data_IF_093991972443
#
_entry.id   IF_093991972443
#
_cell.length_a   1.000
_cell.length_b   1.000
_cell.length_c   1.000
_cell.angle_alpha   90.00
_cell.angle_beta   90.00
_cell.angle_gamma   90.00
#
_symmetry.space_group_name_H-M   'P 1'
#
loop_
_entity.id
_entity.type
_entity.pdbx_description
1 polymer ?
#
# COMPACT_ATOMS: atom_id res chain seq x y z
N UNK A 1 -44.43 -9.19 -35.89
CA UNK A 1 -43.33 -10.15 -35.30
C UNK A 1 -42.41 -9.58 -35.09
N UNK A 2 -42.08 -8.92 -33.57
CA UNK A 2 -40.64 -8.10 -33.65
C UNK A 2 -39.53 -9.40 -33.37
N UNK A 3 -38.29 -8.95 -33.85
CA UNK A 3 -37.28 -9.48 -33.65
C UNK A 3 -36.67 -9.92 -31.93
N UNK A 4 -36.69 -10.85 -31.66
CA UNK A 4 -36.31 -10.99 -30.63
C UNK A 4 -34.54 -11.02 -30.33
N UNK A 5 -34.09 -9.90 -30.16
CA UNK A 5 -32.62 -10.00 -29.89
C UNK A 5 -31.99 -10.37 -28.74
N UNK A 6 -31.47 -11.81 -28.74
CA UNK A 6 -30.88 -12.27 -27.86
C UNK A 6 -29.69 -11.59 -27.87
N UNK A 7 -29.58 -10.95 -26.95
CA UNK A 7 -28.05 -10.33 -25.95
C UNK A 7 -27.80 -11.40 -25.03
N UNK A 8 -26.99 -12.37 -25.77
CA UNK A 8 -25.66 -13.25 -24.89
C UNK A 8 -24.91 -12.23 -24.24
N UNK A 9 -24.79 -12.23 -22.83
CA UNK A 9 -23.89 -11.87 -22.06
C UNK A 9 -22.52 -12.45 -22.65
N UNK A 10 -21.57 -11.65 -22.83
CA UNK A 10 -20.15 -12.43 -23.11
C UNK A 10 -19.56 -13.04 -21.90
N UNK A 11 -19.07 -14.14 -22.34
CA UNK A 11 -18.25 -14.92 -21.02
C UNK A 11 -17.23 -13.63 -20.28
N UNK A 12 -17.27 -14.07 -19.12
CA UNK A 12 -16.00 -13.26 -18.28
C UNK A 12 -14.70 -14.44 -18.38
N UNK A 13 -13.30 -13.26 -19.03
CA UNK A 13 -12.61 -14.53 -19.16
C UNK A 13 -11.70 -13.89 -17.75
N UNK A 14 -11.42 -14.46 -16.67
CA UNK A 14 -10.75 -14.14 -15.74
C UNK A 14 -8.89 -14.30 -15.88
N UNK A 15 -8.44 -13.18 -14.97
CA UNK A 15 -6.89 -13.20 -15.24
C UNK A 15 -6.13 -12.99 -14.01
N UNK A 16 -5.33 -13.93 -13.55
CA UNK A 16 -3.88 -13.50 -12.42
C UNK A 16 -3.55 -12.43 -12.83
N UNK A 17 -3.73 -11.36 -11.47
CA UNK A 17 -2.87 -10.16 -11.45
C UNK A 17 -1.21 -10.35 -10.92
N UNK A 18 -0.81 -11.54 -11.43
CA UNK A 18 0.97 -11.75 -11.43
C UNK A 18 1.11 -11.97 -12.74
N UNK A 19 0.22 -11.93 -13.83
CA UNK A 19 0.68 -12.06 -15.32
C UNK A 19 0.54 -10.38 -15.63
N UNK A 20 -0.36 -9.38 -14.72
CA UNK A 20 -0.06 -8.14 -14.98
C UNK A 20 0.83 -7.27 -14.19
N UNK A 21 0.75 -6.14 -14.52
CA UNK A 21 1.80 -5.56 -13.41
C UNK A 21 1.56 -4.95 -12.12
N UNK A 22 2.11 -6.02 -10.88
CA UNK A 22 1.74 -5.42 -9.45
C UNK A 22 3.12 -4.35 -8.95
N UNK A 23 2.14 -3.45 -8.76
CA UNK A 23 3.29 -2.58 -7.93
C UNK A 23 3.28 -2.39 -6.59
N UNK A 24 4.24 -1.94 -5.28
CA UNK A 24 4.42 -2.07 -4.11
C UNK A 24 4.93 -3.34 -3.68
N UNK A 25 5.12 -4.18 -4.65
CA UNK A 25 5.89 -5.34 -4.17
C UNK A 25 7.58 -5.41 -4.72
N UNK A 26 7.83 -5.60 -3.68
CA UNK A 26 9.47 -4.83 -4.00
C UNK A 26 10.43 -6.14 -3.73
N UNK A 27 10.20 -6.51 -3.58
CA UNK A 27 11.17 -8.39 -3.41
C UNK A 27 10.41 -9.15 -4.57
N UNK A 28 11.35 -10.32 -4.65
CA UNK A 28 10.95 -11.30 -6.00
C UNK A 28 10.82 -13.02 -5.36
N UNK A 29 12.47 -12.84 -3.69
CA UNK A 29 12.16 -14.00 -3.03
C UNK A 29 11.00 -13.64 -2.09
N UNK A 30 9.65 -13.97 -2.08
CA UNK A 30 8.58 -13.84 -0.82
C UNK A 30 8.15 -15.48 -0.53
N UNK A 31 7.64 -15.14 0.69
CA UNK A 31 7.22 -16.74 1.67
C UNK A 31 5.83 -16.94 0.64
N UNK A 32 4.87 -15.94 0.34
CA UNK A 32 3.56 -15.51 -0.31
C UNK A 32 3.55 -14.55 -1.56
N UNK A 33 2.99 -14.42 -2.49
CA UNK A 33 2.68 -13.66 -3.64
C UNK A 33 2.72 -12.38 -3.82
N UNK A 34 1.88 -12.21 -2.27
CA UNK A 34 1.20 -10.38 -1.84
C UNK A 34 2.21 -9.89 -0.47
N UNK A 35 3.75 -10.98 0.31
CA UNK A 35 4.34 -10.47 1.06
C UNK A 35 4.95 -8.92 0.63
N UNK A 36 4.68 -8.65 1.46
CA UNK A 36 5.75 -7.13 1.65
C UNK A 36 7.04 -6.86 2.32
N UNK A 37 7.65 -8.13 2.35
CA UNK A 37 8.62 -8.22 3.04
C UNK A 37 9.36 -9.75 2.35
N UNK A 38 10.80 -9.98 2.10
CA UNK A 38 11.69 -10.96 1.79
C UNK A 38 11.14 -12.11 2.30
N UNK A 39 11.33 -13.38 2.33
CA UNK A 39 11.03 -14.63 3.16
C UNK A 39 12.38 -14.64 3.99
N UNK A 40 13.41 -14.65 3.51
CA UNK A 40 14.38 -14.39 4.61
C UNK A 40 14.74 -13.38 5.40
N UNK A 41 13.51 -12.20 5.58
CA UNK A 41 13.57 -11.30 6.58
C UNK A 41 12.62 -12.04 7.83
N UNK A 42 11.56 -13.18 7.59
CA UNK A 42 10.95 -13.60 8.99
C UNK A 42 12.18 -14.23 9.96
N UNK A 43 13.42 -14.40 9.59
CA UNK A 43 14.50 -14.83 10.87
C UNK A 43 14.85 -13.78 11.62
N UNK A 44 14.96 -12.31 10.71
CA UNK A 44 15.65 -10.99 11.25
C UNK A 44 14.75 -10.01 11.86
N UNK A 45 13.61 -9.63 11.24
CA UNK A 45 12.27 -8.82 11.58
C UNK A 45 11.84 -9.93 13.00
N UNK A 46 11.31 -8.89 13.69
CA UNK A 46 10.26 -9.19 14.72
C UNK A 46 9.29 -9.76 14.32
N UNK A 47 8.77 -11.02 14.79
CA UNK A 47 7.61 -11.54 14.68
C UNK A 47 6.81 -10.79 14.21
N UNK A 48 6.13 -9.92 15.36
CA UNK A 48 5.01 -8.97 15.00
C UNK A 48 5.35 -7.73 13.71
N UNK A 49 6.39 -7.70 13.58
CA UNK A 49 7.02 -7.05 11.87
C UNK A 49 6.69 -8.35 10.70
N UNK A 50 7.03 -9.22 10.67
CA UNK A 50 6.86 -10.47 9.78
C UNK A 50 5.38 -10.78 9.88
N UNK A 51 4.30 -10.93 10.94
CA UNK A 51 3.09 -11.00 10.68
C UNK A 51 2.46 -9.87 10.13
N UNK A 52 2.59 -8.42 10.16
CA UNK A 52 2.25 -7.54 9.82
C UNK A 52 2.60 -7.46 8.07
N UNK A 53 3.60 -7.97 7.88
CA UNK A 53 4.43 -7.99 6.26
C UNK A 53 3.48 -8.73 5.59
N UNK A 54 3.05 -9.21 5.86
CA UNK A 54 2.00 -10.63 4.76
C UNK A 54 0.58 -9.80 4.92
N UNK A 55 0.60 -8.96 5.44
CA UNK A 55 -0.59 -7.79 4.69
C UNK A 55 -0.38 -6.63 3.30
N UNK A 56 -1.01 -7.00 2.25
CA UNK A 56 -1.11 -6.90 0.98
C UNK A 56 -1.21 -4.68 0.65
N UNK A 57 -0.69 -3.81 2.16
CA UNK A 57 -0.86 -2.91 2.42
C UNK A 57 -0.06 -2.06 1.11
N UNK A 58 -0.98 -0.86 0.21
CA UNK A 58 -0.03 -0.05 -1.12
C UNK A 58 0.00 -0.85 -2.25
N UNK A 59 0.12 -2.48 -1.83
CA UNK A 59 0.14 -3.08 -3.13
C UNK A 59 -0.94 -2.53 -4.54
N UNK A 60 -0.99 -2.15 -5.86
CA UNK A 60 -1.56 -1.90 -6.64
C UNK A 60 -1.27 -2.59 -8.10
N UNK A 61 -2.61 -3.24 -8.55
CA UNK A 61 -2.19 -3.84 -9.86
C UNK A 61 -2.80 -2.70 -11.25
N UNK A 62 -1.59 -2.50 -11.77
CA UNK A 62 -1.55 -1.81 -13.16
C UNK A 62 -1.96 -2.00 -14.15
N UNK A 63 -2.96 -1.68 -15.17
CA UNK A 63 -3.51 -2.71 -16.46
C UNK A 63 -3.88 -1.55 -17.31
N UNK A 64 -4.63 -2.24 -18.70
CA UNK A 64 -4.99 -0.99 -19.31
C UNK A 64 -6.65 -2.36 -20.02
N UNK A 65 -7.46 -1.43 -20.25
CA UNK A 65 -8.28 -2.44 -20.72
C UNK A 65 -9.34 -1.03 -21.56
N UNK A 66 -10.35 -1.94 -22.51
CA UNK A 66 -11.00 -1.38 -23.45
C UNK A 66 -12.58 -1.82 -22.83
N UNK A 67 -12.75 -3.01 -21.94
CA UNK A 67 -13.90 -3.80 -21.16
C UNK A 67 -14.91 -2.72 -20.96
N UNK A 68 -16.23 -2.45 -21.38
CA UNK A 68 -17.03 -2.19 -20.92
C UNK A 68 -17.58 -2.61 -19.66
N UNK A 69 -16.86 -4.08 -19.37
CA UNK A 69 -17.46 -4.41 -17.56
C UNK A 69 -15.98 -5.05 -17.23
N UNK A 70 -15.64 -4.51 -16.15
CA UNK A 70 -14.57 -5.31 -15.17
C UNK A 70 -15.04 -5.86 -14.16
N UNK A 71 -15.01 -7.15 -13.95
CA UNK A 71 -15.11 -8.03 -12.74
C UNK A 71 -13.68 -8.52 -12.05
N UNK A 72 -13.37 -8.44 -10.40
CA UNK A 72 -12.55 -8.73 -9.82
C UNK A 72 -13.07 -10.00 -8.95
N UNK A 73 -12.01 -11.14 -8.66
CA UNK A 73 -12.15 -11.96 -7.85
C UNK A 73 -10.79 -12.15 -6.47
N UNK A 74 -11.27 -12.37 -5.80
CA UNK A 74 -9.86 -12.26 -4.57
C UNK A 74 -10.16 -12.91 -3.39
N UNK A 75 -9.25 -13.78 -2.96
CA UNK A 75 -9.19 -14.45 -1.99
C UNK A 75 -8.16 -13.63 -0.71
N UNK A 76 -8.72 -13.59 0.31
CA UNK A 76 -8.21 -12.81 1.38
C UNK A 76 -7.69 -14.16 2.24
N UNK A 77 -6.80 -13.70 2.92
CA UNK A 77 -5.63 -14.35 3.97
C UNK A 77 -6.69 -14.78 5.57
N UNK A 78 -7.11 -13.73 5.99
CA UNK A 78 -7.55 -13.73 7.31
C UNK A 78 -9.44 -13.51 7.05
N UNK A 79 -10.14 -14.38 7.47
CA UNK A 79 -11.84 -14.13 8.30
C UNK A 79 -12.54 -13.12 8.76
N UNK A 80 -11.08 -12.37 9.64
CA UNK A 80 -11.52 -11.10 10.44
C UNK A 80 -11.32 -9.54 9.16
N UNK A 81 -12.52 -9.27 8.61
CA UNK A 81 -12.76 -8.61 7.65
C UNK A 81 -12.57 -7.39 7.85
N UNK A 82 -12.85 -6.92 9.09
CA UNK A 82 -12.88 -5.67 9.33
C UNK A 82 -12.14 -5.57 10.88
N UNK A 83 -12.05 -4.49 11.22
CA UNK A 83 -11.86 -4.31 12.76
C UNK A 83 -12.33 -3.10 13.11
N UNK A 84 -12.73 -3.01 14.83
CA UNK A 84 -13.36 -1.84 15.43
C UNK A 84 -13.14 -0.46 14.70
N UNK A 85 -12.07 -0.05 14.72
CA UNK A 85 -12.21 1.14 14.40
C UNK A 85 -11.55 1.29 12.73
N UNK A 86 -12.34 0.60 12.27
CA UNK A 86 -11.42 0.84 10.30
C UNK A 86 -12.92 -0.32 9.57
N UNK A 87 -13.39 0.16 8.97
CA UNK A 87 -14.45 -0.48 7.92
C UNK A 87 -13.83 -1.72 7.02
N UNK A 88 -14.83 -2.92 6.55
CA UNK A 88 -14.33 -4.09 5.96
C UNK A 88 -13.49 -3.53 4.67
N UNK A 89 -14.14 -2.60 4.31
CA UNK A 89 -13.45 -2.44 2.48
C UNK A 89 -12.28 -1.61 2.72
N UNK A 90 -11.76 -0.90 3.84
CA UNK A 90 -10.59 -0.35 3.66
C UNK A 90 -9.46 -1.84 4.51
N UNK A 91 -9.90 -2.97 5.14
CA UNK A 91 -9.50 -4.13 5.91
C UNK A 91 -8.93 -5.00 4.72
N UNK A 92 -10.01 -5.25 4.02
CA UNK A 92 -9.92 -6.46 2.99
C UNK A 92 -10.53 -6.32 1.70
N UNK A 93 -10.87 -4.58 1.75
CA UNK A 93 -11.60 -5.27 0.10
C UNK A 93 -10.63 -4.51 -1.17
N UNK A 94 -10.45 -3.64 -2.01
CA UNK A 94 -10.47 -3.89 -3.03
C UNK A 94 -10.83 -1.94 -3.86
N UNK A 95 -10.34 -1.50 -4.66
CA UNK A 95 -10.02 -0.32 -4.53
C UNK A 95 -9.80 0.21 -6.38
N UNK A 96 -11.03 0.23 -7.04
CA UNK A 96 -10.52 0.54 -8.25
C UNK A 96 -10.42 2.06 -8.63
N UNK A 97 -9.35 2.60 -9.57
CA UNK A 97 -9.46 3.44 -9.97
C UNK A 97 -9.39 3.89 -11.65
N UNK A 98 -9.71 4.74 -12.26
CA UNK A 98 -9.63 4.80 -13.80
C UNK A 98 -9.04 6.45 -14.32
N UNK A 99 -7.84 6.63 -15.05
CA UNK A 99 -7.54 7.60 -15.77
C UNK A 99 -8.52 8.43 -16.14
N UNK A 100 -8.53 9.55 -16.44
CA UNK A 100 -9.69 10.51 -17.06
C UNK A 100 -8.68 11.95 -17.32
N UNK A 101 -8.32 12.25 -17.98
CA UNK A 101 -7.02 13.12 -18.48
C UNK A 101 -5.64 12.79 -18.05
N UNK A 102 -5.26 13.47 -16.99
CA UNK A 102 -4.30 13.46 -16.49
C UNK A 102 -4.08 12.81 -15.35
N UNK A 103 -5.92 12.76 -14.23
CA UNK A 103 -6.00 12.61 -13.09
C UNK A 103 -6.54 11.14 -12.62
N UNK A 104 -6.37 10.58 -11.94
CA UNK A 104 -6.81 8.92 -11.39
C UNK A 104 -7.78 9.53 -10.70
N UNK A 105 -9.10 9.11 -11.20
CA UNK A 105 -10.50 8.94 -10.24
C UNK A 105 -10.65 7.80 -9.80
N UNK A 106 -11.38 7.95 -8.74
CA UNK A 106 -12.40 6.30 -8.05
C UNK A 106 -13.44 5.98 -8.88
N UNK A 107 -13.28 4.89 -9.05
CA UNK A 107 -14.48 4.27 -10.22
C UNK A 107 -14.96 3.17 -9.28
N UNK A 108 -14.87 1.85 -8.21
CA UNK A 108 -15.61 1.13 -7.81
C UNK A 108 -14.74 0.87 -6.49
N UNK A 109 -15.11 0.45 -5.95
CA UNK A 109 -14.73 -0.40 -4.86
C UNK A 109 -15.38 -2.19 -4.40
N UNK A 110 -14.42 -2.92 -4.12
CA UNK A 110 -14.73 -4.12 -3.74
C UNK A 110 -15.28 -4.76 -2.25
N UNK A 111 -16.18 -4.84 -2.52
CA UNK A 111 -17.00 -4.88 -0.52
C UNK A 111 -16.94 -6.25 0.02
N UNK A 112 -16.36 -6.53 0.91
CA UNK A 112 -15.86 -8.17 1.23
C UNK A 112 -16.57 -8.11 2.30
N UNK A 113 -17.14 -9.63 2.34
CA UNK A 113 -18.09 -10.26 3.08
C UNK A 113 -17.84 -11.46 3.48
N UNK A 114 -16.92 -12.44 2.71
CA UNK A 114 -16.35 -13.41 3.07
C UNK A 114 -15.02 -13.37 2.63
N UNK A 115 -14.28 -15.09 3.09
CA UNK A 115 -13.27 -14.89 2.14
C UNK A 115 -12.94 -15.43 0.93
N UNK A 116 -13.48 -15.31 0.39
CA UNK A 116 -13.68 -15.49 -1.40
C UNK A 116 -14.78 -14.52 -1.73
N UNK A 117 -14.61 -13.05 -2.08
CA UNK A 117 -14.88 -12.22 -2.64
C UNK A 117 -14.83 -11.99 -4.36
N UNK A 118 -16.22 -11.37 -4.91
CA UNK A 118 -15.83 -10.59 -6.55
C UNK A 118 -16.45 -9.10 -6.55
N UNK A 119 -16.16 -8.42 -7.50
CA UNK A 119 -17.31 -7.19 -7.93
C UNK A 119 -16.97 -7.27 -9.30
N UNK A 120 -18.22 -6.48 -9.50
CA UNK A 120 -18.29 -6.34 -11.08
C UNK A 120 -18.55 -4.52 -11.31
N UNK A 121 -17.79 -3.73 -12.16
CA UNK A 121 -18.30 -2.38 -12.46
C UNK A 121 -18.46 -3.30 -13.74
N UNK A 122 -19.87 -2.63 -14.40
CA UNK A 122 -20.56 -2.34 -15.53
C UNK A 122 -20.98 -1.04 -16.17
N UNK A 123 -20.91 -0.84 -17.91
CA UNK A 123 -21.75 -0.10 -17.93
C UNK A 123 -20.21 1.04 -18.55
N UNK A 124 -18.84 0.83 -18.23
CA UNK A 124 -17.70 1.39 -18.54
C UNK A 124 -18.50 1.74 -20.46
N UNK A 125 -17.74 3.13 -20.72
CA UNK A 125 -18.06 3.82 -22.20
C UNK A 125 -17.11 2.73 -23.16
N UNK A 126 -17.35 2.35 -23.95
CA UNK A 126 -17.10 1.63 -25.01
C UNK A 126 -15.83 2.29 -26.28
N UNK A 127 -15.56 3.25 -26.30
CA UNK A 127 -14.94 3.96 -27.24
C UNK A 127 -13.64 4.10 -26.86
N UNK A 128 -12.95 3.67 -26.20
CA UNK A 128 -11.70 3.89 -25.51
C UNK A 128 -10.68 2.55 -24.64
N UNK A 129 -10.05 2.74 -24.79
CA UNK A 129 -9.07 1.97 -24.35
C UNK A 129 -8.44 2.70 -22.87
N UNK A 130 -8.65 2.03 -21.48
CA UNK A 130 -8.29 3.34 -20.09
C UNK A 130 -7.30 2.45 -19.61
N UNK A 131 -6.69 3.34 -18.79
CA UNK A 131 -5.76 2.97 -17.72
C UNK A 131 -6.08 2.71 -16.46
N UNK A 132 -5.98 1.61 -15.79
CA UNK A 132 -6.97 1.38 -14.66
C UNK A 132 -5.65 1.59 -13.45
N UNK A 133 -5.96 1.32 -11.89
CA UNK A 133 -5.32 0.97 -10.91
C UNK A 133 -6.16 0.37 -10.00
N UNK A 134 -6.06 -1.05 -9.22
CA UNK A 134 -6.28 -1.72 -8.48
C UNK A 134 -5.84 -1.75 -7.18
N UNK A 135 -6.05 -0.88 -5.93
CA UNK A 135 -5.32 -1.59 -5.05
C UNK A 135 -5.85 -2.36 -4.05
N UNK A 136 -5.01 -3.22 -3.32
CA UNK A 136 -5.13 -4.39 -2.31
C UNK A 136 -5.58 -4.21 -1.05
N UNK A 137 -5.94 -5.00 -0.33
CA UNK A 137 -6.12 -5.11 0.81
C UNK A 137 -4.87 -4.03 2.00
N UNK A 138 -5.77 -3.50 2.86
CA UNK A 138 -4.74 -2.84 4.02
C UNK A 138 -4.36 -3.63 4.83
N UNK A 139 -4.90 -4.47 5.71
CA UNK A 139 -4.67 -5.46 6.78
C UNK A 139 -5.28 -6.63 6.56
N UNK A 140 -5.16 -7.04 5.71
CA UNK A 140 -5.52 -8.20 5.92
C UNK A 140 -4.16 -9.12 4.34
N UNK A 141 -3.84 -9.92 4.41
CA UNK A 141 -2.99 -10.89 3.10
C UNK A 141 -4.40 -11.11 1.67
N UNK A 142 -3.60 -11.17 0.46
CA UNK A 142 -4.39 -11.84 -0.33
C UNK A 142 -3.97 -13.29 -0.86
N UNK A 143 -4.09 -14.29 -0.97
CA UNK A 143 -3.62 -15.52 -1.94
C UNK A 143 -4.34 -15.30 -3.42
N UNK A 144 -5.03 -14.95 -3.66
CA UNK A 144 -5.49 -14.74 -4.85
C UNK A 144 -6.14 -13.62 -5.25
N UNK A 145 -5.72 -12.94 -6.55
CA UNK A 145 -6.31 -11.71 -7.07
C UNK A 145 -6.63 -11.75 -8.34
N UNK A 146 -8.08 -11.96 -8.91
CA UNK A 146 -8.25 -12.03 -10.46
C UNK A 146 -8.99 -10.92 -11.05
N UNK A 147 -8.91 -10.00 -12.34
CA UNK A 147 -9.42 -9.41 -13.26
C UNK A 147 -10.11 -10.49 -14.24
N UNK A 148 -11.35 -9.68 -14.38
CA UNK A 148 -12.20 -10.58 -15.47
C UNK A 148 -12.44 -9.60 -16.19
N UNK A 149 -12.30 -9.44 -17.56
CA UNK A 149 -12.94 -8.91 -18.64
C UNK A 149 -14.03 -9.34 -19.82
N UNK A 150 -14.60 -9.09 -20.14
CA UNK A 150 -15.75 -10.12 -21.06
C UNK A 150 -14.49 -10.18 -22.61
N UNK A 151 -14.81 -11.76 -23.13
CA UNK A 151 -14.10 -12.17 -23.81
C UNK A 151 -14.01 -11.38 -24.99
N UNK A 152 -12.76 -11.53 -26.17
CA UNK A 152 -12.20 -10.54 -26.64
C UNK A 152 -12.14 -8.83 -26.12
N UNK A 153 -12.34 -8.73 -25.19
CA UNK A 153 -11.87 -7.17 -24.74
C UNK A 153 -10.81 -7.68 -23.92
N UNK A 154 -9.49 -6.35 -24.40
CA UNK A 154 -8.17 -6.60 -23.93
C UNK A 154 -7.86 -6.24 -22.44
N UNK A 155 -7.08 -6.67 -21.92
CA UNK A 155 -6.71 -6.73 -20.43
C UNK A 155 -5.11 -6.57 -20.83
N UNK A 156 -4.27 -5.71 -21.00
CA UNK A 156 -2.97 -5.29 -20.83
C UNK A 156 -2.17 -5.15 -19.57
N UNK A 157 -1.09 -5.41 -19.59
CA UNK A 157 0.51 -5.00 -18.59
C UNK A 157 0.43 -3.58 -18.95
N UNK A 158 0.77 -2.27 -17.76
CA UNK A 158 1.27 -1.28 -17.86
C UNK A 158 3.02 -1.05 -17.74
N UNK A 159 3.78 -0.63 -17.96
CA UNK A 159 4.92 -0.39 -17.25
C UNK A 159 4.53 0.63 -15.54
N UNK A 160 5.42 0.08 -14.91
CA UNK A 160 5.63 0.92 -13.32
C UNK A 160 6.08 2.20 -13.59
N UNK A 161 6.03 3.33 -12.83
CA UNK A 161 6.31 4.88 -13.37
C UNK A 161 7.54 4.59 -12.59
N UNK A 162 8.39 4.71 -13.23
CA UNK A 162 10.05 4.58 -12.33
C UNK A 162 10.50 4.32 -10.94
N UNK A 163 11.39 4.99 -10.40
CA UNK A 163 12.06 4.40 -9.00
C UNK A 163 10.17 4.34 -7.65
N UNK A 164 10.29 3.60 -7.66
CA UNK A 164 9.20 3.55 -6.09
C UNK A 164 9.41 4.78 -4.81
N UNK A 165 8.78 5.55 -4.42
CA UNK A 165 9.18 5.82 -3.10
C UNK A 165 8.67 5.15 -2.20
N UNK A 166 9.98 4.89 -1.00
CA UNK A 166 8.90 3.86 0.04
C UNK A 166 9.12 4.61 1.15
N UNK A 167 7.78 4.13 1.77
CA UNK A 167 7.23 4.63 2.44
C UNK A 167 7.46 3.96 4.18
N UNK A 168 8.10 3.67 5.30
CA UNK A 168 8.44 3.00 6.27
C UNK A 168 7.48 4.02 7.38
N UNK A 169 7.11 3.15 8.24
CA UNK A 169 6.15 3.64 9.34
C UNK A 169 5.39 3.05 10.33
N UNK A 170 4.31 3.98 10.92
CA UNK A 170 3.53 3.15 11.67
C UNK A 170 2.20 2.61 11.24
N UNK A 171 0.98 2.02 12.14
CA UNK A 171 -0.28 2.46 11.64
C UNK A 171 -0.98 3.19 10.31
N UNK A 172 -0.42 4.11 10.59
CA UNK A 172 -1.31 5.43 10.09
C UNK A 172 -0.33 5.01 8.71
N UNK A 173 0.89 4.45 8.49
CA UNK A 173 1.71 4.31 6.81
C UNK A 173 0.91 3.16 6.71
N UNK A 174 0.89 2.07 7.20
CA UNK A 174 0.14 0.57 7.16
C UNK A 174 -1.61 0.90 6.33
N UNK A 175 -2.00 2.23 6.87
CA UNK A 175 -3.50 2.78 6.18
C UNK A 175 -4.03 3.12 7.34
N UNK A 176 -3.96 2.83 8.51
CA UNK A 176 -5.52 2.74 9.68
C UNK A 176 -5.82 4.18 9.90
N UNK A 177 -6.94 4.92 9.81
CA UNK A 177 -8.11 3.99 9.64
C UNK A 177 -8.88 4.16 8.03
N UNK A 178 -7.70 4.19 7.07
CA UNK A 178 -8.69 4.45 5.92
C UNK A 178 -10.21 4.01 5.52
N UNK A 179 -10.78 4.71 4.50
CA UNK A 179 -11.84 3.89 4.49
C UNK A 179 -11.89 2.81 3.25
N UNK A 180 -11.08 3.12 2.17
CA UNK A 180 -10.45 1.97 1.56
C UNK A 180 -8.98 1.99 1.01
N UNK A 181 -8.65 1.07 0.54
CA UNK A 181 -7.65 0.85 0.27
C UNK A 181 -6.50 1.84 -0.73
N UNK A 182 -7.32 2.67 -1.51
CA UNK A 182 -6.38 3.50 -2.24
C UNK A 182 -6.44 4.98 -1.53
N UNK A 183 -6.89 5.27 -0.58
CA UNK A 183 -7.44 6.07 0.56
C UNK A 183 -5.75 6.13 1.87
N UNK A 184 -5.33 4.78 1.44
CA UNK A 184 -3.82 5.29 2.35
C UNK A 184 -3.14 6.42 1.76
N UNK A 185 -1.96 6.90 3.28
CA UNK A 185 -0.82 7.89 3.02
C UNK A 185 -0.28 7.60 0.93
N UNK A 186 0.37 6.71 1.46
CA UNK A 186 1.57 6.14 0.24
C UNK A 186 0.64 6.03 -1.18
N UNK A 187 -0.68 5.29 -1.54
CA UNK A 187 -1.62 5.56 -2.58
C UNK A 187 -2.02 6.83 -2.82
N UNK A 188 -2.21 7.76 -2.11
CA UNK A 188 -2.63 9.25 -2.46
C UNK A 188 -2.04 9.86 -3.27
N UNK A 189 -0.14 9.85 -2.68
CA UNK A 189 0.71 10.41 -3.23
C UNK A 189 1.69 9.88 -4.30
N UNK A 190 1.31 8.77 -4.95
CA UNK A 190 1.68 7.57 -5.79
C UNK A 190 1.03 8.10 -6.91
N UNK A 191 -0.76 8.36 -6.63
CA UNK A 191 -1.30 9.18 -7.77
C UNK A 191 -1.02 10.63 -8.27
N UNK A 192 -0.69 11.00 -7.25
CA UNK A 192 -0.39 12.63 -7.22
C UNK A 192 0.71 13.03 -8.21
N UNK A 193 2.05 11.85 -7.45
CA UNK A 193 3.75 12.03 -8.28
C UNK A 193 3.78 11.18 -9.05
N UNK A 194 2.53 10.72 -9.51
CA UNK A 194 2.86 9.10 -11.08
C UNK A 194 4.04 8.65 -10.72
N UNK A 195 4.19 7.70 -9.51
CA UNK A 195 5.01 7.30 -8.99
C UNK A 195 4.90 5.87 -8.29
N UNK A 196 5.33 4.72 -8.41
CA UNK A 196 5.20 4.00 -7.81
C UNK A 196 5.42 3.82 -6.39
N UNK A 197 5.05 3.37 -5.68
CA UNK A 197 5.61 3.64 -3.66
C UNK A 197 4.95 1.61 -3.17
N UNK A 198 6.21 2.14 -1.94
CA UNK A 198 6.65 0.61 -1.49
C UNK A 198 5.80 1.34 0.05
N UNK A 199 4.71 0.75 0.59
CA UNK A 199 4.26 0.72 1.92
C UNK A 199 4.53 -0.15 2.70
N UNK A 200 5.76 0.17 3.45
CA UNK A 200 6.13 -0.30 4.98
C UNK A 200 5.25 -0.30 5.79
N UNK A 201 4.44 0.52 5.94
CA UNK A 201 3.61 0.39 7.16
C UNK A 201 3.55 -0.59 8.13
N UNK A 202 3.74 -0.46 9.51
CA UNK A 202 3.54 -1.86 10.31
C UNK A 202 2.86 -1.09 11.68
N UNK A 203 1.53 -1.66 11.52
CA UNK A 203 0.90 -1.30 12.86
C UNK A 203 1.54 -1.29 14.27
N UNK A 204 1.80 -0.55 15.32
CA UNK A 204 2.45 -0.51 16.68
C UNK A 204 3.87 -0.77 16.58
N UNK A 205 4.34 -1.24 15.09
CA UNK A 205 5.74 -1.81 14.92
C UNK A 205 6.74 -1.26 14.12
N UNK A 206 6.13 -0.12 13.50
CA UNK A 206 7.24 0.68 12.57
C UNK A 206 8.43 2.00 14.15
N UNK A 207 9.65 0.92 14.71
CA UNK A 207 10.58 1.36 15.69
C UNK A 207 11.68 2.02 15.28
N UNK A 208 12.19 1.87 13.83
CA UNK A 208 13.37 2.52 13.22
C UNK A 208 14.50 0.98 13.55
N UNK A 209 14.07 0.10 13.38
CA UNK A 209 14.75 -1.06 13.25
C UNK A 209 16.12 -0.89 12.16
N UNK A 210 17.01 -1.70 12.46
CA UNK A 210 18.10 -1.56 11.84
C UNK A 210 17.65 -2.70 10.37
N UNK A 211 17.30 -3.68 11.01
CA UNK A 211 17.01 -4.89 9.86
C UNK A 211 16.41 -4.54 8.63
N UNK A 212 14.88 -2.95 9.49
CA UNK A 212 14.68 -2.62 8.23
C UNK A 212 14.95 -1.75 7.22
N UNK A 213 16.26 -1.16 7.99
CA UNK A 213 17.09 0.25 7.58
C UNK A 213 17.70 -0.55 6.50
N UNK A 214 18.33 -1.45 6.59
CA UNK A 214 18.65 -2.65 5.71
C UNK A 214 17.56 -2.94 4.64
N UNK A 215 16.64 -3.54 4.81
CA UNK A 215 15.77 -4.04 4.22
C UNK A 215 15.12 -2.87 3.14
N UNK A 216 15.37 -1.93 3.62
CA UNK A 216 14.57 -0.44 3.14
C UNK A 216 16.00 -0.47 1.97
N UNK A 217 17.06 -0.61 2.33
CA UNK A 217 18.21 -0.47 1.52
C UNK A 217 18.45 -0.91 0.02
N UNK A 218 17.93 -2.28 -0.13
CA UNK A 218 17.69 -2.90 -0.68
C UNK A 218 16.63 -2.86 -2.31
N UNK A 219 16.02 -1.87 -1.69
CA UNK A 219 15.15 -1.23 -2.83
C UNK A 219 15.74 0.04 -3.12
N UNK A 220 15.66 0.09 -4.91
CA UNK A 220 16.33 1.35 -5.53
C UNK A 220 15.15 2.21 -5.80
N UNK A 221 15.27 2.99 -4.53
CA UNK A 221 14.07 4.33 -4.22
C UNK A 221 14.18 5.27 -4.74
N UNK A 222 13.05 6.36 -5.40
CA UNK A 222 13.27 7.95 -5.62
C UNK A 222 13.65 8.28 -4.09
N UNK A 223 12.87 8.08 -3.14
CA UNK A 223 13.30 8.60 -1.95
C UNK A 223 12.86 7.62 -1.14
N UNK A 224 12.90 7.63 0.33
CA UNK A 224 12.67 7.23 1.69
C UNK A 224 11.81 7.86 2.38
N UNK A 225 11.16 7.82 2.81
CA UNK A 225 10.07 8.21 3.82
C UNK A 225 9.53 7.38 4.99
N UNK A 226 10.57 8.29 6.32
CA UNK A 226 10.72 7.85 7.45
C UNK A 226 9.53 8.56 9.04
N UNK A 227 8.38 8.12 8.79
CA UNK A 227 7.53 8.22 9.61
C UNK A 227 6.78 7.37 10.44
N UNK A 228 8.29 7.28 11.39
CA UNK A 228 7.82 6.13 12.89
C UNK A 228 7.54 6.69 14.38
N UNK A 229 7.80 7.92 14.58
CA UNK A 229 7.43 8.78 15.65
C UNK A 229 6.41 8.28 16.45
N UNK A 230 5.04 7.89 15.87
CA UNK A 230 3.81 7.92 16.67
C UNK A 230 3.96 6.23 17.54
N UNK A 231 4.94 5.37 16.88
CA UNK A 231 5.17 4.39 17.63
C UNK A 231 6.15 4.05 18.32
N UNK A 232 6.70 5.50 18.62
CA UNK A 232 8.46 5.28 19.42
C UNK A 232 8.15 6.50 20.76
N UNK A 233 8.95 6.00 21.86
CA UNK A 233 9.26 7.36 23.12
C UNK A 233 10.30 8.34 22.59
N UNK A 234 10.68 9.24 23.20
CA UNK A 234 11.89 10.19 22.75
C UNK A 234 12.98 9.56 22.57
N UNK A 235 12.78 8.29 23.72
CA UNK A 235 14.36 8.12 23.99
C UNK A 235 14.82 7.18 23.04
N UNK A 236 13.86 6.32 22.33
CA UNK A 236 13.85 5.30 21.32
C UNK A 236 14.56 6.19 20.04
N UNK A 237 13.66 7.49 19.87
CA UNK A 237 13.83 8.20 18.82
C UNK A 237 15.50 8.97 18.68
N UNK A 238 16.16 9.34 19.60
CA UNK A 238 16.91 9.78 20.22
C UNK A 238 18.07 8.89 19.98
N UNK A 239 17.68 7.26 20.04
CA UNK A 239 18.81 6.28 20.37
C UNK A 239 18.74 5.69 18.94
N UNK A 240 17.61 5.72 18.11
CA UNK A 240 17.88 5.10 16.78
C UNK A 240 17.84 5.31 15.67
N UNK A 241 17.20 6.69 15.88
CA UNK A 241 17.22 7.88 14.43
C UNK A 241 18.03 7.70 13.72
N UNK A 242 19.27 7.96 14.12
CA UNK A 242 20.85 8.57 13.76
C UNK A 242 21.64 6.80 13.12
N UNK A 243 21.48 5.80 14.14
CA UNK A 243 21.74 4.55 13.09
C UNK A 243 21.22 3.57 12.23
N UNK A 244 19.86 4.31 12.24
CA UNK A 244 18.76 3.72 11.16
C UNK A 244 19.44 4.66 10.06
N UNK A 245 19.50 6.00 10.20
CA UNK A 245 19.92 6.70 8.46
C UNK A 245 21.34 6.38 8.31
N UNK A 246 21.91 6.39 9.39
CA UNK A 246 23.34 5.94 8.77
C UNK A 246 23.40 5.00 8.41
N UNK A 247 22.87 3.73 8.60
CA UNK A 247 22.53 1.84 7.80
C UNK A 247 21.77 2.26 6.39
N UNK A 248 20.94 2.96 6.28
CA UNK A 248 20.26 3.17 5.08
C UNK A 248 21.51 4.08 4.00
N UNK A 249 22.11 4.67 4.64
CA UNK A 249 23.12 5.63 3.56
C UNK A 249 24.03 4.82 3.41
N UNK A 250 24.14 3.66 4.26
CA UNK A 250 25.46 2.83 3.93
C UNK A 250 25.34 2.46 2.06
N UNK A 251 23.84 1.62 2.15
CA UNK A 251 23.32 1.27 1.28
C UNK A 251 22.73 2.12 0.47
N UNK A 252 22.66 3.38 0.34
CA UNK A 252 22.03 4.41 -0.83
C UNK A 252 22.61 5.50 -0.14
N UNK A 253 23.71 6.27 -0.61
CA UNK A 253 24.34 7.20 -0.57
C UNK A 253 24.04 8.34 -0.49
N UNK A 254 23.24 8.44 -1.50
CA UNK A 254 22.83 9.96 -2.35
C UNK A 254 20.76 9.70 -2.71
N UNK A 255 20.37 8.72 -2.39
CA UNK A 255 18.89 8.51 -2.05
C UNK A 255 18.39 9.38 -1.28
N UNK A 256 17.23 10.69 -1.47
CA UNK A 256 16.62 11.13 -0.58
C UNK A 256 16.31 10.61 0.83
N UNK A 257 16.14 10.97 1.72
CA UNK A 257 16.03 10.48 3.00
C UNK A 257 14.79 11.69 3.83
N UNK A 258 13.90 11.75 3.88
CA UNK A 258 12.70 12.43 4.62
C UNK A 258 12.53 11.85 6.08
N UNK A 259 12.89 12.45 7.18
CA UNK A 259 12.38 12.28 8.25
C UNK A 259 10.70 13.13 8.43
N UNK A 260 9.95 12.22 8.87
CA UNK A 260 8.71 13.40 9.45
C UNK A 260 8.77 13.09 10.52
N UNK A 261 8.05 14.57 11.18
CA UNK A 261 8.04 13.90 12.14
C UNK A 261 6.82 13.97 12.71
N UNK A 262 6.40 13.73 14.58
CA UNK A 262 5.13 13.30 15.11
C UNK A 262 4.05 14.20 14.62
N UNK A 263 3.04 13.55 14.32
CA UNK A 263 1.66 14.31 14.49
C UNK A 263 1.08 15.11 15.39
N UNK A 264 0.32 15.79 15.74
CA UNK A 264 -0.33 15.84 17.38
C UNK A 264 -1.58 15.23 16.70
N UNK A 265 -1.76 14.23 17.85
CA UNK A 265 -2.85 13.28 17.91
C UNK A 265 -3.93 14.28 18.37
N UNK A 266 -4.94 14.06 18.09
CA UNK A 266 -6.43 14.66 17.81
C UNK A 266 -7.07 14.65 19.46
N UNK A 267 -6.55 14.25 20.20
CA UNK A 267 -6.99 14.02 21.19
C UNK A 267 -6.16 14.98 22.62
N UNK A 268 -4.57 15.10 22.09
CA UNK A 268 -3.66 15.82 22.91
C UNK A 268 -4.75 16.88 23.81
N UNK A 269 -5.40 17.66 23.05
CA UNK A 269 -6.03 18.58 23.43
C UNK A 269 -6.33 18.83 24.85
N UNK A 270 -6.64 17.71 24.78
CA UNK A 270 -7.85 16.94 26.21
C UNK A 270 -7.11 16.24 27.09
N UNK A 271 -5.19 15.96 26.75
CA UNK A 271 -4.75 15.13 27.28
C UNK A 271 -2.96 15.67 27.58
N UNK A 272 -2.77 15.67 28.10
CA UNK A 272 -1.44 16.97 28.59
C UNK A 272 -0.06 15.91 28.47
N UNK A 273 -0.26 14.79 29.12
CA UNK A 273 0.77 13.43 29.12
C UNK A 273 0.83 13.64 27.58
N UNK A 274 -0.18 13.03 26.48
CA UNK A 274 0.11 13.10 24.95
C UNK A 274 0.72 13.95 24.32
N UNK A 275 0.13 15.53 24.76
CA UNK A 275 0.91 16.24 23.65
C UNK A 275 1.96 16.96 24.32
N UNK A 276 2.68 16.37 25.75
CA UNK A 276 4.35 15.94 25.96
C UNK A 276 5.06 14.80 25.22
N UNK A 277 4.44 13.97 25.11
CA UNK A 277 4.77 12.78 24.27
C UNK A 277 5.10 13.39 23.13
N UNK A 278 4.00 13.59 22.29
CA UNK A 278 4.51 14.17 21.02
C UNK A 278 5.19 15.24 20.71
N UNK A 279 5.55 16.82 21.91
CA UNK A 279 6.58 17.59 21.61
C UNK A 279 8.02 17.10 22.14
N UNK A 280 8.18 16.32 23.00
CA UNK A 280 9.73 15.59 23.44
C UNK A 280 9.98 14.69 22.29
N UNK A 281 8.70 13.83 21.77
CA UNK A 281 9.25 12.95 20.26
C UNK A 281 10.14 14.10 19.15
N UNK A 282 9.16 15.17 18.58
CA UNK A 282 9.66 16.74 17.41
C UNK A 282 11.04 16.60 18.57
N UNK A 283 10.97 16.80 19.70
CA UNK A 283 12.35 17.93 20.07
C UNK A 283 13.58 16.50 19.55
N UNK A 284 13.37 15.51 19.72
CA UNK A 284 14.23 14.50 20.46
C UNK A 284 14.88 14.11 18.45
N UNK A 285 13.62 14.18 17.76
CA UNK A 285 14.02 13.92 16.26
C UNK A 285 14.87 14.78 15.41
N UNK A 286 14.52 16.65 16.12
CA UNK A 286 15.17 18.04 15.57
C UNK A 286 16.78 17.72 15.89
N UNK A 287 16.94 17.44 17.51
CA UNK A 287 18.22 17.32 17.89
C UNK A 287 19.32 16.24 16.99
N UNK A 288 18.54 14.71 16.64
CA UNK A 288 19.30 14.11 16.31
C UNK A 288 19.41 14.68 14.58
N UNK A 289 18.29 14.83 13.95
CA UNK A 289 18.42 15.15 12.99
C UNK A 289 19.64 16.87 12.65
N UNK A 290 20.07 17.19 13.54
CA UNK A 290 20.88 18.32 13.71
C UNK A 290 22.38 17.97 14.08
N UNK A 291 22.22 17.10 14.28
CA UNK A 291 23.72 15.92 14.35
C UNK A 291 23.99 15.34 13.04
N UNK A 292 22.95 14.68 12.54
CA UNK A 292 23.12 13.84 11.35
C UNK A 292 24.34 14.50 10.45
N UNK A 293 25.47 13.95 10.61
CA UNK A 293 26.64 14.22 8.96
C UNK A 293 26.29 14.01 7.88
N UNK A 294 25.98 14.74 7.15
CA UNK A 294 25.26 14.50 5.82
C UNK A 294 26.51 13.29 4.78
#
# INVERSE_FOLDING_TARGET
MLPLILLFAAEIVFTDVNKLTVEGRAWTDLAAPFDRLPASAQKTVRPAVWSLSRHSAGMVVRFRSDATTLSARWTVTNENLAMPHMPATGVSGLDLYVRVGSKWRWLANGRPTAKMNTMTVSGLASDTVRDYLLYLPLYNGVSSVEIGVPEGSKLEKQPSPGKPIVFYGTSIIHGACASRPGMALPAILGRRLERATVNLGFSGNGKLEPELARLMGEIDAAAYIVDCLPNCSAAEVAERTGPFVRELRKHRPHTPIVLVEDRTYANAHSLPAVAKRNADNRAALRKVFDELTW
#
